data_IF_819836931905
#
_entry.id   IF_819836931905
#
_cell.length_a   1.000
_cell.length_b   1.000
_cell.length_c   1.000
_cell.angle_alpha   90.00
_cell.angle_beta   90.00
_cell.angle_gamma   90.00
#
_symmetry.space_group_name_H-M   'P 1'
#
loop_
_entity.id
_entity.type
_entity.pdbx_description
1 polymer ?
#
# COMPACT_ATOMS: atom_id res chain seq x y z
N UNK A 1 8.05 9.43 7.35
CA UNK A 1 8.27 10.33 6.96
C UNK A 1 8.17 12.06 7.29
N UNK A 2 9.11 12.60 8.07
CA UNK A 2 8.66 14.00 8.61
C UNK A 2 7.85 14.51 7.45
N UNK A 3 6.50 15.20 7.66
CA UNK A 3 5.95 16.51 6.42
C UNK A 3 5.94 17.64 7.17
N UNK A 4 7.40 18.46 6.38
CA UNK A 4 7.25 19.94 5.99
C UNK A 4 5.92 20.21 6.71
N UNK A 5 5.13 21.15 7.11
CA UNK A 5 4.28 21.79 7.50
C UNK A 5 4.11 23.36 6.86
N UNK A 6 3.36 24.47 6.40
CA UNK A 6 3.67 25.42 5.77
C UNK A 6 2.96 26.43 6.46
N UNK A 7 2.97 27.67 6.85
CA UNK A 7 1.84 28.62 7.10
C UNK A 7 1.75 29.37 5.98
N UNK A 8 0.66 29.78 5.64
CA UNK A 8 0.20 30.83 4.32
C UNK A 8 -1.34 31.17 5.38
N UNK A 9 -0.75 32.41 5.17
CA UNK A 9 -1.97 33.30 5.89
C UNK A 9 -2.65 33.31 7.15
N UNK A 10 -1.48 32.87 8.36
CA UNK A 10 -2.30 32.53 9.49
C UNK A 10 -2.55 30.87 9.21
N UNK A 11 -3.44 29.89 8.27
CA UNK A 11 -3.57 28.42 8.04
C UNK A 11 -2.52 27.55 8.18
N UNK A 12 -2.18 26.59 8.51
CA UNK A 12 -0.90 25.52 8.94
C UNK A 12 -1.78 24.55 7.54
N UNK A 13 -0.80 24.38 6.68
CA UNK A 13 -1.00 23.53 5.39
C UNK A 13 -0.08 22.48 5.66
N UNK A 14 -0.49 21.61 5.61
CA UNK A 14 0.58 20.41 5.12
C UNK A 14 0.49 19.55 3.84
N UNK A 15 1.39 19.17 3.08
CA UNK A 15 1.68 18.46 1.40
C UNK A 15 0.68 17.04 1.19
N UNK A 16 -0.24 17.58 0.27
CA UNK A 16 -0.49 16.84 -0.04
C UNK A 16 -0.31 14.99 -0.06
N UNK A 17 -0.96 13.99 0.23
CA UNK A 17 -0.04 12.98 -0.15
C UNK A 17 0.14 12.77 -1.51
N UNK A 18 1.63 12.10 -1.88
CA UNK A 18 1.88 11.80 -3.02
C UNK A 18 1.54 10.60 -2.86
N UNK A 19 0.94 10.27 -4.10
CA UNK A 19 0.95 8.71 -5.28
C UNK A 19 2.11 7.50 -4.94
N UNK A 20 1.79 7.11 -4.13
CA UNK A 20 2.40 5.75 -3.67
C UNK A 20 3.27 4.79 -4.06
N UNK A 21 4.43 4.59 -4.76
CA UNK A 21 4.57 3.67 -5.65
C UNK A 21 4.50 2.19 -5.21
N UNK A 22 3.87 1.83 -3.54
CA UNK A 22 3.78 0.92 -2.73
C UNK A 22 2.53 0.85 -1.91
N UNK A 23 1.67 0.30 -2.45
CA UNK A 23 0.35 -0.18 -1.99
C UNK A 23 0.28 -1.41 -1.52
N UNK A 24 -0.92 -1.24 -0.24
CA UNK A 24 -1.84 -2.35 -0.17
C UNK A 24 -2.98 -2.20 -1.16
N UNK A 25 -3.43 -3.46 -1.60
CA UNK A 25 -4.11 -3.31 -2.39
C UNK A 25 -5.60 -5.04 -2.35
N UNK A 26 -6.21 -4.46 -1.74
CA UNK A 26 -7.56 -5.36 -1.79
C UNK A 26 -8.10 -5.82 -2.97
N UNK A 27 -8.51 -7.05 -3.44
CA UNK A 27 -8.63 -7.37 -4.61
C UNK A 27 -9.58 -8.36 -4.30
N UNK A 28 -10.79 -8.37 -5.28
CA UNK A 28 -12.19 -9.09 -4.36
C UNK A 28 -11.52 -10.59 -3.97
N UNK A 29 -12.86 -10.66 -3.40
CA UNK A 29 -12.68 -12.59 -2.81
C UNK A 29 -11.72 -12.82 -1.38
N UNK A 30 -11.14 -11.25 -0.62
CA UNK A 30 -10.63 -11.46 0.43
C UNK A 30 -8.88 -12.12 0.33
N UNK A 31 -8.27 -11.41 -0.96
CA UNK A 31 -7.38 -11.32 -1.50
C UNK A 31 -6.69 -9.82 -0.97
N UNK A 32 -5.54 -9.82 -0.37
CA UNK A 32 -4.75 -8.78 0.37
C UNK A 32 -3.38 -8.59 -0.29
N UNK A 33 -3.60 -8.11 -0.98
CA UNK A 33 -1.76 -7.60 -1.74
C UNK A 33 -0.77 -6.61 -1.35
N UNK A 34 0.38 -6.92 -0.67
CA UNK A 34 1.22 -5.68 -1.53
C UNK A 34 2.71 -5.81 -2.48
N UNK A 35 2.73 -4.49 -2.93
CA UNK A 35 3.81 -4.59 -3.82
C UNK A 35 4.05 -3.09 -4.68
N UNK A 36 4.21 -3.27 -5.31
CA UNK A 36 4.58 -1.86 -6.74
C UNK A 36 3.28 -2.18 -7.19
N UNK A 37 2.76 -0.47 -7.31
CA UNK A 37 1.21 -0.65 -8.00
C UNK A 37 1.29 0.05 -9.54
N UNK A 38 0.99 -0.05 -10.00
CA UNK A 38 0.81 0.39 -11.91
C UNK A 38 -0.51 -0.13 -12.38
N UNK A 39 -1.23 1.02 -13.07
CA UNK A 39 -2.65 0.71 -13.94
C UNK A 39 -1.91 1.61 -15.09
N UNK A 40 -2.52 0.26 -16.38
CA UNK A 40 -2.39 0.77 -17.80
C UNK A 40 -3.96 0.89 -18.26
N UNK A 41 -4.53 1.26 -18.36
CA UNK A 41 -6.33 1.57 -18.85
C UNK A 41 -6.57 0.52 -17.86
N UNK A 42 -7.58 -0.24 -17.85
CA UNK A 42 -8.17 -1.38 -17.01
C UNK A 42 -7.71 -2.01 -16.38
N UNK A 43 -6.11 -2.59 -16.57
CA UNK A 43 -5.30 -3.90 -15.96
C UNK A 43 -4.09 -2.81 -14.79
N UNK A 44 -4.39 -3.41 -13.69
CA UNK A 44 -3.71 -3.27 -12.23
C UNK A 44 -2.43 -4.10 -12.20
N UNK A 45 -1.03 -3.50 -12.71
CA UNK A 45 -0.27 -4.79 -12.29
C UNK A 45 0.57 -4.14 -10.90
N UNK A 46 0.62 -5.49 -9.70
CA UNK A 46 1.47 -5.48 -8.69
C UNK A 46 2.49 -6.11 -8.98
N UNK A 47 3.85 -5.34 -8.89
CA UNK A 47 5.40 -5.94 -8.92
C UNK A 47 5.62 -6.45 -7.74
N UNK A 48 7.04 -7.00 -7.40
CA UNK A 48 7.29 -7.53 -6.26
C UNK A 48 6.01 -8.36 -5.12
N UNK A 49 5.33 -8.54 -5.41
CA UNK A 49 4.03 -8.92 -4.90
C UNK A 49 3.88 -9.72 -4.21
N UNK A 50 3.65 -9.61 -2.69
CA UNK A 50 3.62 -10.39 -1.60
C UNK A 50 1.78 -10.46 -1.05
N UNK A 51 1.49 -11.61 -0.92
CA UNK A 51 0.02 -12.32 -0.65
C UNK A 51 0.29 -11.77 0.73
N UNK A 52 -0.44 -10.92 1.38
CA UNK A 52 -0.27 -10.91 2.96
C UNK A 52 -1.59 -11.81 3.66
N UNK A 53 -1.18 -13.01 4.06
CA UNK A 53 -2.05 -14.02 4.35
C UNK A 53 -2.23 -13.92 6.64
N UNK A 54 -1.38 -12.92 7.01
CA UNK A 54 -1.82 -12.80 8.52
C UNK A 54 -1.01 -11.02 8.21
N UNK A 55 -2.43 -10.51 8.55
CA UNK A 55 -1.95 -8.92 8.96
C UNK A 55 -1.46 -8.75 10.11
N UNK A 56 -1.48 -9.29 11.33
CA UNK A 56 -0.36 -9.05 12.58
C UNK A 56 -1.03 -8.04 13.03
N UNK A 57 -1.95 -7.29 13.47
CA UNK A 57 -2.11 -6.26 13.52
C UNK A 57 -3.56 -5.64 14.54
N UNK A 58 -3.19 -4.22 14.84
CA UNK A 58 -4.50 -4.72 16.37
C UNK A 58 -5.12 -2.95 16.02
N UNK A 59 -5.24 -2.70 14.60
CA UNK A 59 -6.20 -1.59 14.39
C UNK A 59 -6.50 -1.79 12.72
N UNK A 60 -6.34 -2.95 12.62
CA UNK A 60 -6.77 -3.11 11.02
C UNK A 60 -5.70 -3.02 10.26
N UNK A 61 -5.96 -3.19 8.68
CA UNK A 61 -4.85 -3.47 7.79
C UNK A 61 -4.22 -1.54 7.28
N UNK A 62 -4.68 -0.65 7.43
CA UNK A 62 -4.11 0.79 7.44
C UNK A 62 -2.87 0.86 8.35
N UNK A 63 -2.87 -0.49 9.93
CA UNK A 63 -1.58 -0.25 10.53
C UNK A 63 -0.29 -0.87 9.68
N UNK A 64 -0.70 -1.37 8.74
CA UNK A 64 0.54 -1.81 7.60
C UNK A 64 0.93 -0.55 6.71
N UNK A 65 0.38 0.41 6.58
CA UNK A 65 0.64 1.80 5.83
C UNK A 65 2.76 1.90 6.40
N UNK A 66 2.94 1.99 7.25
CA UNK A 66 3.98 1.94 8.02
C UNK A 66 5.39 0.61 8.00
N UNK A 67 4.96 -0.39 7.16
CA UNK A 67 5.60 -1.20 7.07
C UNK A 67 4.72 -2.75 7.73
N UNK A 68 5.09 -3.98 7.60
CA UNK A 68 5.04 -5.19 8.48
C UNK A 68 5.15 -5.28 9.99
N UNK A 69 4.52 -6.00 10.45
CA UNK A 69 4.66 -6.16 11.67
C UNK A 69 5.27 -7.00 12.07
N UNK A 70 5.92 -7.66 13.50
CA UNK A 70 6.71 -8.70 13.55
C UNK A 70 5.66 -10.10 13.83
N UNK A 71 4.41 -9.83 13.33
CA UNK A 71 3.06 -11.35 13.43
C UNK A 71 2.87 -10.78 11.61
N UNK A 72 2.82 -10.28 11.19
CA UNK A 72 2.57 -10.01 9.82
C UNK A 72 3.40 -11.54 8.96
N UNK A 73 2.51 -11.89 7.84
CA UNK A 73 3.01 -13.14 7.77
C UNK A 73 2.91 -12.67 5.93
N UNK A 74 4.39 -12.94 5.39
CA UNK A 74 3.85 -12.51 3.68
C UNK A 74 3.94 -13.94 2.91
N UNK A 75 3.29 -14.05 1.94
CA UNK A 75 3.51 -15.23 0.79
C UNK A 75 4.10 -14.40 -0.71
N UNK A 76 5.25 -15.25 -1.34
CA UNK A 76 5.47 -14.58 -2.32
C UNK A 76 4.39 -14.98 -3.56
N UNK A 77 4.37 -13.89 -4.46
CA UNK A 77 3.35 -13.86 -5.21
C UNK A 77 3.83 -13.63 -6.50
N UNK A 78 4.89 -12.52 -6.90
CA UNK A 78 6.01 -12.68 -8.14
C UNK A 78 5.11 -11.17 -8.81
N UNK A 79 4.36 -11.29 -10.36
CA UNK A 79 3.54 -10.07 -10.72
C UNK A 79 2.38 -10.05 -10.43
N UNK A 80 1.44 -9.63 -9.55
CA UNK A 80 0.02 -10.15 -9.96
C UNK A 80 -0.81 -9.00 -10.70
N UNK A 81 -1.36 -9.78 -11.72
CA UNK A 81 -2.06 -8.73 -12.64
C UNK A 81 -3.72 -8.95 -12.31
N UNK A 82 -4.76 -7.78 -12.32
CA UNK A 82 -5.69 -7.65 -12.03
C UNK A 82 -6.51 -6.74 -12.91
N UNK A 83 -7.85 -7.31 -13.10
CA UNK A 83 -8.80 -5.87 -13.97
C UNK A 83 -9.17 -4.89 -12.82
N UNK A 84 -9.24 -3.56 -13.30
CA UNK A 84 -9.28 -2.27 -12.17
C UNK A 84 -10.75 -2.76 -11.33
N UNK A 85 -11.78 -3.02 -12.12
CA UNK A 85 -13.20 -3.38 -11.52
C UNK A 85 -12.89 -4.28 -10.47
N UNK A 86 -11.78 -5.35 -10.65
CA UNK A 86 -11.38 -6.66 -8.99
C UNK A 86 -10.81 -5.75 -8.15
N UNK A 87 -10.34 -4.29 -8.10
CA UNK A 87 -9.83 -3.66 -6.90
C UNK A 87 -10.63 -3.22 -5.91
N UNK A 88 -10.62 -3.60 -4.83
CA UNK A 88 -12.07 -2.89 -3.72
C UNK A 88 -11.42 -1.73 -3.16
N UNK A 89 -10.30 -1.37 -2.70
CA UNK A 89 -9.86 -0.29 -2.87
C UNK A 89 -7.99 -0.61 -2.56
N UNK A 90 -7.36 0.59 -2.60
CA UNK A 90 -5.58 0.47 -2.41
C UNK A 90 -5.85 1.50 -0.99
N UNK A 91 -4.34 1.53 -0.61
CA UNK A 91 -4.21 2.14 0.71
C UNK A 91 -2.68 2.42 0.26
N UNK A 92 -2.15 3.81 0.02
CA UNK A 92 -0.66 4.02 -0.10
C UNK A 92 0.06 3.73 0.99
N UNK A 93 1.40 3.09 0.92
CA UNK A 93 2.10 2.42 2.07
C UNK A 93 3.56 3.43 1.92
N UNK A 94 4.28 3.13 3.14
CA UNK A 94 5.44 4.03 3.22
C UNK A 94 6.40 2.68 2.26
N UNK A 95 6.82 3.72 1.10
CA UNK A 95 7.37 2.79 0.43
C UNK A 95 8.86 2.27 1.31
N UNK A 96 9.70 3.43 2.04
CA UNK A 96 10.93 3.23 2.60
C UNK A 96 10.54 2.13 3.68
N UNK A 97 9.68 2.19 4.07
CA UNK A 97 9.38 0.88 5.42
C UNK A 97 9.15 -0.66 4.55
N UNK A 98 8.93 -0.49 3.54
CA UNK A 98 8.46 -1.59 2.82
C UNK A 98 9.38 -1.93 1.34
N UNK A 99 10.54 -1.50 1.47
CA UNK A 99 11.51 -1.69 1.08
C UNK A 99 12.29 -3.00 1.21
N UNK A 100 12.74 -3.50 2.12
CA UNK A 100 13.66 -4.34 2.94
C UNK A 100 12.44 -5.76 2.07
N UNK A 101 10.89 -5.49 2.04
CA UNK A 101 9.83 -6.79 1.89
C UNK A 101 9.39 -6.71 0.83
N UNK A 102 9.93 -6.32 -0.17
CA UNK A 102 9.52 -5.99 -1.60
C UNK A 102 10.66 -6.46 -2.15
#
# INVERSE_FOLDING_TARGET
MSTETVIINGDEYAPVATDSPVKLVVLQRGWNVVGRYHVDGEQVTITDAKVIRRWGTTRGLGELVEGPTSETVLDPAGTVRAHLLGVVLTVDADADAWAAHL
#
